data_IF_256197323953
#
_entry.id   IF_256197323953
#
_cell.length_a   1.000
_cell.length_b   1.000
_cell.length_c   1.000
_cell.angle_alpha   90.00
_cell.angle_beta   90.00
_cell.angle_gamma   90.00
#
_symmetry.space_group_name_H-M   'P 1'
#
loop_
_entity.id
_entity.type
_entity.pdbx_description
1 polymer ?
#
# COMPACT_ATOMS: atom_id res chain seq x y z
N UNK A 1 -2.25 8.94 -27.34
CA UNK A 1 -3.26 9.93 -26.60
C UNK A 1 -4.43 9.37 -26.39
N UNK A 2 -5.46 10.19 -25.70
CA UNK A 2 -6.98 9.10 -25.57
C UNK A 2 -7.21 9.87 -26.32
N UNK A 3 -7.74 8.86 -27.49
CA UNK A 3 -8.52 9.24 -28.71
C UNK A 3 -9.64 9.28 -28.69
N UNK A 4 -10.28 9.12 -27.42
CA UNK A 4 -11.55 9.50 -27.46
C UNK A 4 -12.35 10.19 -25.86
N UNK A 5 -13.36 10.71 -25.39
CA UNK A 5 -13.28 11.58 -24.01
C UNK A 5 -13.64 10.57 -23.06
N UNK A 6 -14.28 9.48 -23.07
CA UNK A 6 -14.37 7.76 -22.68
C UNK A 6 -12.98 7.86 -21.82
N UNK A 7 -11.57 7.64 -23.14
CA UNK A 7 -10.03 7.12 -22.86
C UNK A 7 -9.53 7.90 -22.06
N UNK A 8 -10.09 9.87 -22.21
CA UNK A 8 -9.37 10.63 -21.19
C UNK A 8 -10.08 10.68 -19.63
N UNK A 9 -11.57 10.34 -20.11
CA UNK A 9 -11.36 9.85 -18.30
C UNK A 9 -10.77 8.74 -17.54
N UNK A 10 -10.73 7.88 -18.39
CA UNK A 10 -10.40 6.64 -18.04
C UNK A 10 -8.47 6.95 -17.05
N UNK A 11 -8.03 7.70 -18.19
CA UNK A 11 -6.68 8.23 -17.93
C UNK A 11 -6.55 9.33 -16.24
N UNK A 12 -7.50 10.23 -16.68
CA UNK A 12 -7.51 10.76 -14.83
C UNK A 12 -8.04 10.23 -13.80
N UNK A 13 -9.40 8.97 -14.30
CA UNK A 13 -9.19 7.69 -13.26
C UNK A 13 -8.02 7.64 -12.48
N UNK A 14 -7.67 6.61 -13.25
CA UNK A 14 -6.75 5.92 -13.52
C UNK A 14 -5.47 6.60 -13.08
N UNK A 15 -4.57 7.84 -13.31
CA UNK A 15 -3.79 8.81 -12.25
C UNK A 15 -3.90 9.01 -10.91
N UNK A 16 -5.24 9.42 -10.56
CA UNK A 16 -5.56 9.43 -9.20
C UNK A 16 -5.43 7.76 -8.28
N UNK A 17 -5.78 7.19 -8.91
CA UNK A 17 -5.85 5.75 -8.78
C UNK A 17 -4.48 5.45 -8.00
N UNK A 18 -3.71 5.12 -9.06
CA UNK A 18 -1.95 5.02 -9.01
C UNK A 18 -1.39 6.11 -8.02
N UNK A 19 -1.76 7.16 -7.85
CA UNK A 19 -1.61 7.83 -6.63
C UNK A 19 -1.39 7.55 -5.62
N UNK A 20 -2.79 6.80 -5.20
CA UNK A 20 -3.45 6.40 -3.78
C UNK A 20 -2.55 5.21 -3.79
N UNK A 21 -2.33 4.22 -4.49
CA UNK A 21 -2.11 3.47 -4.15
C UNK A 21 -0.61 2.95 -4.35
N UNK A 22 0.23 4.43 -4.75
CA UNK A 22 1.39 4.37 -4.59
C UNK A 22 1.88 4.54 -3.52
N UNK A 23 1.20 5.49 -2.85
CA UNK A 23 0.76 6.03 -1.41
C UNK A 23 0.93 4.99 -0.25
N UNK A 24 0.15 4.28 -0.64
CA UNK A 24 -0.55 3.12 0.10
C UNK A 24 0.62 2.03 0.42
N UNK A 25 0.95 1.52 -0.83
CA UNK A 25 2.23 0.57 -0.96
C UNK A 25 3.18 1.32 -0.76
N UNK A 26 3.51 2.33 -0.47
CA UNK A 26 4.69 3.38 -0.10
C UNK A 26 5.36 3.41 1.80
N UNK A 27 3.76 3.44 1.96
CA UNK A 27 3.57 3.22 3.51
C UNK A 27 3.71 2.06 4.22
N UNK A 28 3.43 1.61 3.50
CA UNK A 28 3.24 -0.64 3.87
C UNK A 28 4.57 -0.73 4.15
N UNK A 29 5.67 -1.10 2.98
CA UNK A 29 6.91 -1.10 2.97
C UNK A 29 7.63 -0.64 3.73
N UNK A 30 7.12 0.64 3.91
CA UNK A 30 8.37 1.50 4.96
C UNK A 30 7.65 1.00 6.67
N UNK A 31 6.05 0.50 7.00
CA UNK A 31 6.44 -0.33 7.97
C UNK A 31 6.98 -1.55 7.92
N UNK A 32 6.94 -2.15 6.80
CA UNK A 32 7.02 -3.64 7.00
C UNK A 32 9.32 -3.44 7.10
N UNK A 33 9.53 -2.54 6.87
CA UNK A 33 10.98 -2.35 6.86
C UNK A 33 11.35 -2.17 8.60
N UNK A 34 9.97 -1.22 9.43
CA UNK A 34 10.62 -0.86 10.98
C UNK A 34 10.15 -2.03 11.47
N UNK A 35 9.32 -2.66 10.76
CA UNK A 35 9.31 -4.27 11.75
C UNK A 35 10.63 -5.44 11.44
N UNK A 36 10.93 -5.22 10.14
CA UNK A 36 12.39 -6.16 10.49
C UNK A 36 13.09 -5.83 10.82
N UNK A 37 13.72 -4.51 11.19
CA UNK A 37 14.73 -3.31 11.96
C UNK A 37 14.29 -4.34 13.54
N UNK A 38 13.32 -3.95 13.95
CA UNK A 38 12.80 -4.07 15.48
C UNK A 38 13.46 -5.54 15.58
N UNK A 39 12.45 -6.65 14.31
CA UNK A 39 12.66 -7.99 14.44
C UNK A 39 14.67 -8.10 14.77
N UNK A 40 15.00 -7.86 14.45
CA UNK A 40 16.74 -8.18 13.95
C UNK A 40 17.55 -7.58 15.51
N UNK A 41 16.83 -6.28 15.99
CA UNK A 41 16.81 -5.34 17.48
C UNK A 41 16.77 -6.39 18.49
N UNK A 42 15.59 -7.01 18.42
CA UNK A 42 15.10 -7.99 19.65
C UNK A 42 14.18 -7.40 20.63
N UNK A 43 13.90 -6.60 19.77
CA UNK A 43 12.84 -5.37 20.11
C UNK A 43 11.50 -6.21 19.79
N UNK A 44 10.50 -7.33 20.64
CA UNK A 44 9.46 -7.95 20.61
C UNK A 44 8.53 -6.96 20.76
N UNK A 45 8.39 -6.00 21.27
CA UNK A 45 6.88 -5.12 22.51
C UNK A 45 7.03 -4.11 20.99
N UNK A 46 7.95 -3.55 20.18
CA UNK A 46 7.92 -2.65 19.53
C UNK A 46 7.29 -3.40 18.26
N UNK A 47 7.77 -4.48 17.97
CA UNK A 47 7.24 -5.36 16.56
C UNK A 47 5.53 -5.70 16.69
N UNK A 48 4.95 -5.67 18.00
CA UNK A 48 3.77 -6.48 18.69
C UNK A 48 2.89 -4.42 18.32
N UNK A 49 3.43 -3.91 18.28
CA UNK A 49 2.60 -2.46 18.53
C UNK A 49 2.33 -2.34 16.92
N UNK A 50 3.48 -2.61 15.67
CA UNK A 50 3.19 -2.01 14.65
C UNK A 50 2.75 -3.01 13.55
N UNK A 51 2.16 -4.75 14.33
CA UNK A 51 1.46 -5.57 13.83
C UNK A 51 0.10 -5.14 12.81
N UNK A 52 -0.70 -4.62 13.87
CA UNK A 52 -1.97 -3.73 13.69
C UNK A 52 -2.07 -3.01 12.63
N UNK A 53 -0.61 -2.05 12.39
CA UNK A 53 -1.24 -0.83 11.15
C UNK A 53 -0.84 -1.62 9.92
N UNK A 54 0.33 -2.14 10.15
CA UNK A 54 0.46 -3.42 9.20
C UNK A 54 -0.53 -3.97 8.39
N UNK A 55 -1.32 -4.80 9.24
CA UNK A 55 -2.50 -5.35 8.96
C UNK A 55 -3.68 -4.81 8.18
N UNK A 56 -3.87 -3.15 8.77
CA UNK A 56 -4.70 -2.52 7.75
C UNK A 56 -4.28 -1.74 6.93
N UNK A 57 -3.33 -1.42 6.64
CA UNK A 57 -2.60 -0.79 5.36
C UNK A 57 -2.58 -2.15 4.23
N UNK A 58 -2.85 -3.61 4.78
CA UNK A 58 -2.35 -4.65 3.87
C UNK A 58 -4.03 -4.71 3.02
N UNK A 59 -5.20 -4.85 4.40
CA UNK A 59 -6.49 -5.23 3.91
C UNK A 59 -6.67 -3.85 3.08
N UNK A 60 -6.47 -2.49 3.07
CA UNK A 60 -6.87 -1.52 2.61
C UNK A 60 -6.39 -1.85 1.23
N UNK A 61 -5.35 -1.92 0.89
CA UNK A 61 -4.19 -2.21 -0.30
C UNK A 61 -5.17 -3.37 -0.92
N UNK A 62 -5.27 -4.68 -0.42
CA UNK A 62 -6.36 -5.73 -1.25
C UNK A 62 -7.67 -5.46 -2.05
N UNK A 63 -8.12 -4.77 -0.81
CA UNK A 63 -9.59 -4.18 -1.42
C UNK A 63 -9.32 -3.63 -2.68
N UNK A 64 -8.29 -2.40 -3.06
CA UNK A 64 -8.04 -1.58 -4.28
C UNK A 64 -7.21 -2.62 -5.16
N UNK A 65 -7.48 -4.12 -4.76
CA UNK A 65 -6.96 -4.71 -5.97
C UNK A 65 -5.53 -4.04 -6.46
N UNK A 66 -4.79 -3.62 -5.62
CA UNK A 66 -3.21 -3.07 -5.54
C UNK A 66 -2.01 -3.74 -5.77
N UNK A 67 -2.14 -5.08 -4.87
CA UNK A 67 -1.75 -6.30 -4.43
C UNK A 67 -2.55 -7.69 -4.62
N UNK A 68 -2.62 -8.41 -5.69
CA UNK A 68 -3.25 -9.89 -6.11
C UNK A 68 -3.02 -10.91 -4.84
N UNK A 69 -4.37 -11.30 -4.43
CA UNK A 69 -4.13 -11.84 -3.09
C UNK A 69 -4.54 -13.62 -3.92
N UNK A 70 -3.58 -14.34 -4.33
CA UNK A 70 -4.05 -15.56 -4.96
C UNK A 70 -4.75 -16.40 -4.13
#
# INVERSE_FOLDING_TARGET
MPNHKSAEKRDRQNKRRAAINRSNRSQMRTELKKLRVAISGGKKEDASKILPSIKKALFTITQAHAINHA
#
